data_IF_045214455876
#
_entry.id   IF_045214455876
#
_cell.length_a   1.000
_cell.length_b   1.000
_cell.length_c   1.000
_cell.angle_alpha   90.00
_cell.angle_beta   90.00
_cell.angle_gamma   90.00
#
_symmetry.space_group_name_H-M   'P 1'
#
loop_
_entity.id
_entity.type
_entity.pdbx_description
1 polymer ?
#
# COMPACT_ATOMS: atom_id res chain seq x y z
N UNK A 1 -15.76 -30.76 -9.25
CA UNK A 1 -15.57 -29.62 -10.19
C UNK A 1 -15.26 -28.44 -9.14
N UNK A 2 -13.97 -28.39 -8.41
CA UNK A 2 -13.80 -27.41 -7.48
C UNK A 2 -13.03 -26.91 -8.16
N UNK A 3 -13.72 -24.89 -8.04
CA UNK A 3 -13.33 -24.18 -9.61
C UNK A 3 -11.60 -23.88 -8.41
N UNK A 4 -10.79 -23.65 -9.37
CA UNK A 4 -9.40 -23.33 -9.57
C UNK A 4 -9.55 -21.63 -8.74
N UNK A 5 -9.30 -21.97 -7.55
CA UNK A 5 -9.33 -20.03 -7.15
C UNK A 5 -7.92 -19.83 -7.59
N UNK A 6 -7.84 -19.13 -8.57
CA UNK A 6 -6.19 -18.39 -8.79
C UNK A 6 -5.73 -17.38 -7.48
N UNK A 7 -4.25 -18.29 -7.26
CA UNK A 7 -4.08 -17.30 -6.60
C UNK A 7 -3.42 -15.94 -6.89
N UNK A 8 -4.27 -14.93 -6.54
CA UNK A 8 -4.31 -13.48 -6.69
C UNK A 8 -2.62 -13.41 -5.83
N UNK A 9 -1.91 -13.07 -6.79
CA UNK A 9 -0.77 -12.26 -6.21
C UNK A 9 -0.75 -10.76 -5.26
N UNK A 10 -0.64 -10.95 -4.54
CA UNK A 10 -0.62 -9.62 -3.17
C UNK A 10 0.45 -8.75 -3.49
N UNK A 11 0.85 -7.98 -3.39
CA UNK A 11 1.95 -6.83 -3.55
C UNK A 11 1.50 -5.85 -2.05
N UNK A 12 2.60 -5.40 -1.53
CA UNK A 12 2.75 -4.40 -0.27
C UNK A 12 4.01 -3.22 -0.60
N UNK A 13 3.87 -2.17 -0.56
CA UNK A 13 4.56 -1.16 -0.83
C UNK A 13 5.53 -1.52 0.46
N UNK A 14 7.01 -0.68 0.05
CA UNK A 14 7.74 -0.50 1.13
C UNK A 14 7.38 0.60 2.28
N UNK A 15 6.48 1.59 1.31
CA UNK A 15 6.09 2.25 2.89
C UNK A 15 4.51 1.49 3.82
N UNK A 16 3.96 1.52 3.26
CA UNK A 16 3.21 0.40 4.10
C UNK A 16 3.77 -0.61 4.81
N UNK A 17 5.19 -1.32 4.47
CA UNK A 17 5.58 -1.93 5.32
C UNK A 17 6.41 -1.44 6.43
N UNK A 18 7.06 -0.06 6.33
CA UNK A 18 7.66 0.81 7.57
C UNK A 18 6.77 1.48 7.97
N UNK A 19 5.31 1.74 7.68
CA UNK A 19 4.35 2.17 8.74
C UNK A 19 3.43 1.09 9.96
N UNK A 20 3.80 -0.19 9.21
CA UNK A 20 3.28 -1.38 9.72
C UNK A 20 4.81 -1.92 10.82
N UNK A 21 5.65 -1.73 10.57
CA UNK A 21 7.09 -1.95 11.65
C UNK A 21 7.16 -0.79 12.23
N UNK A 22 7.01 0.74 12.02
CA UNK A 22 6.88 1.90 12.51
C UNK A 22 6.08 1.79 14.10
N UNK A 23 4.48 1.72 13.64
CA UNK A 23 3.42 1.38 14.33
C UNK A 23 3.67 0.18 15.78
N UNK A 24 4.02 -1.07 15.13
CA UNK A 24 4.89 -2.01 15.89
C UNK A 24 5.88 -1.19 17.00
N UNK A 25 6.92 -0.69 16.41
CA UNK A 25 8.28 -0.25 17.13
C UNK A 25 7.57 0.85 18.35
N UNK A 26 6.25 1.39 18.06
CA UNK A 26 5.75 2.37 19.03
C UNK A 26 4.98 1.71 20.10
N UNK A 27 5.19 0.48 20.37
CA UNK A 27 4.40 -0.13 20.87
C UNK A 27 5.48 -0.53 22.50
N UNK A 28 4.70 -0.59 23.87
CA UNK A 28 6.26 -0.69 25.02
C UNK A 28 6.19 -2.24 24.63
N UNK A 29 7.40 -2.42 25.66
CA UNK A 29 7.92 -4.16 25.35
C UNK A 29 6.75 -4.82 25.92
N UNK A 30 6.77 -6.06 25.87
CA UNK A 30 5.67 -6.86 26.00
C UNK A 30 5.03 -7.62 25.27
N UNK A 31 4.10 -8.71 25.66
CA UNK A 31 3.23 -9.83 24.50
C UNK A 31 2.71 -9.73 23.82
N UNK A 32 2.45 -8.40 23.64
CA UNK A 32 1.58 -7.67 22.70
C UNK A 32 2.47 -7.31 21.22
N UNK A 33 3.50 -6.26 21.89
CA UNK A 33 4.75 -6.46 20.73
C UNK A 33 4.51 -7.38 19.75
N UNK A 34 5.68 -8.19 20.84
CA UNK A 34 6.00 -9.33 20.34
C UNK A 34 5.27 -10.39 19.30
N UNK A 35 3.94 -10.61 19.64
CA UNK A 35 3.04 -11.25 18.93
C UNK A 35 2.68 -10.70 17.44
N UNK A 36 3.13 -9.41 17.39
CA UNK A 36 2.59 -8.29 16.50
C UNK A 36 3.88 -8.22 15.31
N UNK A 37 5.23 -8.01 16.30
CA UNK A 37 6.40 -8.12 15.38
C UNK A 37 6.26 -9.46 14.84
N UNK A 38 6.21 -10.77 15.31
CA UNK A 38 5.46 -11.90 14.90
C UNK A 38 4.62 -12.16 13.38
N UNK A 39 3.81 -11.58 13.87
CA UNK A 39 2.77 -11.95 13.12
C UNK A 39 3.28 -11.20 11.56
N UNK A 40 3.55 -9.65 11.91
CA UNK A 40 4.26 -9.09 10.43
C UNK A 40 5.28 -9.76 10.35
N UNK A 41 6.26 -10.39 10.60
CA UNK A 41 6.92 -10.93 10.24
C UNK A 41 6.75 -12.26 8.84
N UNK A 42 5.83 -13.07 9.64
CA UNK A 42 5.29 -14.19 8.89
C UNK A 42 4.62 -13.31 7.73
N UNK A 43 3.71 -12.93 7.82
CA UNK A 43 3.22 -12.21 6.90
C UNK A 43 3.87 -11.42 5.26
N UNK A 44 5.19 -10.88 5.58
CA UNK A 44 6.04 -10.17 4.93
C UNK A 44 6.95 -11.59 4.06
N UNK A 45 7.13 -12.29 4.84
CA UNK A 45 8.00 -13.76 4.45
C UNK A 45 7.24 -14.74 3.64
N UNK A 46 5.88 -14.79 3.95
CA UNK A 46 4.70 -15.90 3.20
C UNK A 46 3.96 -15.42 2.56
N UNK A 47 3.54 -13.77 2.75
CA UNK A 47 2.22 -13.40 2.03
C UNK A 47 2.72 -12.53 0.66
N UNK A 48 3.80 -11.94 1.39
CA UNK A 48 4.46 -10.84 0.52
C UNK A 48 6.37 -11.27 -0.15
N UNK A 49 6.05 -12.50 0.20
CA UNK A 49 7.44 -13.13 0.07
C UNK A 49 8.05 -12.48 -1.66
N UNK A 50 9.36 -11.33 -1.81
CA UNK A 50 9.20 -11.35 -3.04
C UNK A 50 8.29 -9.81 -3.61
N UNK A 51 7.70 -9.75 -2.68
CA UNK A 51 6.53 -8.73 -3.50
C UNK A 51 6.56 -7.30 -2.69
N UNK A 52 7.05 -7.08 -1.76
CA UNK A 52 7.30 -5.65 -1.57
C UNK A 52 8.38 -4.62 -2.87
N UNK A 53 7.44 -4.15 -3.35
CA UNK A 53 7.35 -2.76 -4.05
C UNK A 53 8.37 -1.78 -3.99
N UNK A 54 9.54 -1.20 -3.93
CA UNK A 54 10.47 0.22 -3.42
C UNK A 54 9.35 1.44 -4.46
N UNK A 55 10.25 2.30 -3.47
CA UNK A 55 9.90 3.63 -4.28
C UNK A 55 11.04 4.40 -5.09
N UNK A 56 11.29 3.73 -6.25
CA UNK A 56 12.45 4.09 -7.04
C UNK A 56 12.38 4.99 -7.65
N UNK A 57 13.19 5.37 -8.75
CA UNK A 57 13.58 6.71 -10.14
C UNK A 57 12.01 6.49 -10.62
N UNK A 58 11.64 5.27 -11.20
CA UNK A 58 10.11 5.33 -11.81
C UNK A 58 9.10 5.85 -11.31
N UNK A 59 8.70 5.30 -10.09
CA UNK A 59 8.11 5.68 -9.23
C UNK A 59 7.88 7.11 -8.64
N UNK A 60 9.09 7.98 -8.61
CA UNK A 60 8.93 9.17 -8.57
C UNK A 60 8.42 10.26 -9.61
N UNK A 61 8.33 9.97 -10.50
CA UNK A 61 7.88 10.43 -11.78
C UNK A 61 6.49 10.62 -11.79
N UNK A 62 5.99 8.94 -11.10
CA UNK A 62 4.09 9.38 -10.79
C UNK A 62 4.17 9.96 -10.07
N UNK A 63 4.73 10.55 -9.05
CA UNK A 63 4.76 11.19 -7.77
C UNK A 63 4.47 12.37 -7.81
N UNK A 64 5.76 12.46 -8.74
CA UNK A 64 5.38 14.25 -9.21
C UNK A 64 4.93 14.75 -9.79
N UNK A 65 4.01 13.87 -10.78
CA UNK A 65 3.23 14.21 -11.44
C UNK A 65 1.73 13.90 -10.79
N UNK A 66 1.49 12.89 -10.05
CA UNK A 66 0.31 12.89 -8.94
C UNK A 66 0.18 13.75 -7.79
N UNK A 67 1.10 14.69 -7.06
CA UNK A 67 1.39 15.64 -6.08
C UNK A 67 0.65 16.83 -6.68
N UNK A 68 1.43 17.32 -8.09
CA UNK A 68 1.32 18.36 -8.82
C UNK A 68 -0.55 18.35 -9.07
N UNK A 69 -1.30 17.35 -9.32
CA UNK A 69 -2.40 17.18 -10.33
C UNK A 69 -3.30 17.55 -9.24
N UNK A 70 -2.97 16.84 -8.12
CA UNK A 70 -3.81 17.01 -6.49
C UNK A 70 -3.62 18.58 -6.42
N UNK A 71 -2.32 19.03 -5.95
CA UNK A 71 -2.38 20.26 -5.63
C UNK A 71 -3.02 21.12 -6.62
N UNK A 72 -3.10 21.31 -7.90
CA UNK A 72 -3.90 22.07 -8.71
C UNK A 72 -5.33 21.71 -8.60
N UNK A 73 -5.98 20.84 -8.11
CA UNK A 73 -7.13 20.61 -8.05
C UNK A 73 -7.62 21.09 -6.56
N UNK A 74 -6.98 22.01 -5.31
CA UNK A 74 -7.24 22.06 -3.93
C UNK A 74 -7.50 20.89 -3.28
N UNK A 75 -6.42 19.97 -3.70
CA UNK A 75 -6.36 18.42 -2.82
C UNK A 75 -5.53 18.62 -2.04
N UNK A 76 -5.13 17.82 -0.93
CA UNK A 76 -4.32 17.46 -0.07
C UNK A 76 -4.28 16.27 -0.14
N UNK A 77 -2.83 15.49 0.21
CA UNK A 77 -2.57 14.13 -0.13
C UNK A 77 -0.99 14.20 0.73
N UNK A 78 -0.71 13.16 1.96
CA UNK A 78 0.03 13.01 2.72
C UNK A 78 1.08 13.01 1.67
N UNK A 79 2.19 12.63 1.82
CA UNK A 79 3.26 11.96 1.47
C UNK A 79 3.79 10.66 1.06
N UNK A 80 3.41 10.09 2.23
CA UNK A 80 2.97 8.39 2.33
C UNK A 80 1.89 7.38 0.98
N UNK A 81 0.74 8.51 0.98
CA UNK A 81 0.08 8.08 0.39
C UNK A 81 -0.09 8.58 -1.08
N UNK A 82 0.71 9.81 -1.42
CA UNK A 82 1.26 10.01 -2.46
C UNK A 82 2.61 8.88 -3.15
N UNK A 83 3.23 8.40 -2.32
CA UNK A 83 4.47 7.24 -2.85
C UNK A 83 3.67 5.71 -3.03
N UNK A 84 2.80 5.43 -2.12
CA UNK A 84 1.76 4.67 -1.93
C UNK A 84 1.21 4.14 -3.75
N UNK A 85 0.32 5.92 -3.90
CA UNK A 85 -0.02 5.59 -4.91
C UNK A 85 0.82 5.67 -6.31
N UNK A 86 1.56 6.21 -6.22
CA UNK A 86 3.06 5.94 -7.47
C UNK A 86 3.55 5.00 -7.58
N UNK A 87 3.69 4.12 -6.59
CA UNK A 87 4.41 2.58 -6.42
C UNK A 87 2.88 1.94 -7.59
N UNK A 88 2.01 2.16 -6.90
CA UNK A 88 0.69 1.27 -7.87
C UNK A 88 0.56 1.96 -8.90
N UNK A 89 1.04 3.18 -9.66
CA UNK A 89 0.82 3.72 -10.82
C UNK A 89 1.73 2.87 -12.01
N UNK A 90 3.13 3.08 -11.34
CA UNK A 90 4.03 2.85 -11.88
C UNK A 90 4.37 1.22 -12.02
N UNK A 91 3.50 0.53 -11.07
CA UNK A 91 3.13 -1.25 -11.69
C UNK A 91 1.97 -1.95 -12.48
N UNK A 92 1.08 -0.56 -12.59
CA UNK A 92 0.15 -0.45 -13.39
C UNK A 92 -0.75 -1.52 -12.11
N UNK A 93 -0.90 -1.83 -10.81
CA UNK A 93 -1.02 -2.22 -10.11
C UNK A 93 -2.92 -1.96 -9.45
N UNK A 94 -3.93 -2.08 -9.14
CA UNK A 94 -4.75 -1.83 -8.28
C UNK A 94 -4.23 -1.23 -6.77
N UNK A 95 -5.02 -0.47 -5.89
CA UNK A 95 -5.04 -0.58 -4.67
C UNK A 95 -5.91 -0.68 -4.09
N UNK A 96 -5.58 -1.34 -3.14
CA UNK A 96 -6.72 -1.96 -2.07
C UNK A 96 -6.46 -1.35 -0.50
N UNK A 97 -7.50 -0.45 -0.89
CA UNK A 97 -7.25 0.66 0.79
C UNK A 97 -9.12 1.12 1.30
N UNK A 98 -8.97 0.94 2.52
CA UNK A 98 -10.16 1.69 3.41
C UNK A 98 -10.04 2.92 2.79
N UNK A 99 -9.12 3.49 3.09
CA UNK A 99 -9.33 5.30 2.72
C UNK A 99 -9.71 5.79 1.06
N UNK A 100 -10.81 5.41 0.89
CA UNK A 100 -10.12 5.55 -0.75
C UNK A 100 -10.83 6.89 -1.47
N UNK A 101 -11.23 7.88 -0.59
CA UNK A 101 -11.44 9.14 -0.93
C UNK A 101 -9.63 9.64 -1.05
N UNK A 102 -8.96 9.67 -0.48
CA UNK A 102 -7.65 9.87 -0.39
C UNK A 102 -6.99 9.72 -1.42
N UNK A 103 -7.31 9.12 -2.82
CA UNK A 103 -6.79 8.12 -3.37
C UNK A 103 -7.59 8.72 -4.58
N UNK A 104 -8.65 9.23 -4.30
CA UNK A 104 -9.85 9.28 -5.77
C UNK A 104 -9.06 10.51 -6.52
N UNK A 105 -9.37 10.42 -7.71
CA UNK A 105 -9.57 11.40 -8.77
C UNK A 105 -7.89 11.58 -8.98
N UNK A 106 -7.64 10.03 -8.91
CA UNK A 106 -5.89 9.81 -9.38
C UNK A 106 -6.19 9.43 -10.99
N UNK A 107 -5.61 9.84 -12.15
CA UNK A 107 -5.96 9.54 -13.30
C UNK A 107 -5.26 8.09 -13.65
N UNK A 108 -5.22 6.84 -13.71
CA UNK A 108 -4.97 5.88 -14.17
C UNK A 108 -4.70 4.69 -12.97
N UNK A 109 -4.97 5.37 -11.86
CA UNK A 109 -5.02 4.23 -10.64
C UNK A 109 -6.74 3.97 -10.22
N UNK A 110 -6.90 2.42 -10.74
CA UNK A 110 -7.84 1.99 -9.87
C UNK A 110 -7.93 1.25 -8.43
N UNK A 111 -8.75 1.77 -7.16
CA UNK A 111 -8.94 1.96 -6.17
C UNK A 111 -9.75 1.01 -5.69
N UNK A 112 -9.87 -0.08 -4.82
CA UNK A 112 -10.81 -1.01 -3.99
C UNK A 112 -10.48 -1.20 -2.97
N UNK A 113 -11.68 -1.18 -2.35
CA UNK A 113 -12.34 -0.93 -0.57
C UNK A 113 -12.70 -2.79 -0.57
N UNK A 114 -11.50 -3.32 -0.05
CA UNK A 114 -11.89 -4.89 0.21
C UNK A 114 -12.69 -5.24 1.00
N UNK A 115 -13.20 -4.43 2.03
CA UNK A 115 -14.48 -4.41 3.14
C UNK A 115 -15.71 -3.82 2.28
N UNK A 116 -15.93 -3.48 1.68
CA UNK A 116 -17.38 -3.29 1.07
C UNK A 116 -17.79 -4.01 -0.06
N UNK A 117 -16.93 -5.10 -0.34
CA UNK A 117 -17.39 -6.29 -1.42
C UNK A 117 -18.04 -7.40 0.04
N UNK A 118 -18.94 -7.25 0.44
CA UNK A 118 -19.62 -8.25 0.95
C UNK A 118 -21.28 -8.13 0.75
#
# INVERSE_FOLDING_TARGET
MLTRQGTMRLWISAITKAEILYGIGLLPAGKRRDALELAARQMFEFDFSGNCLAFDDEAAGFYATEVLGRRQAGLTTTTEDAQIAAIALCHQLPLATRNTRDFALIDGLSVTDPWRAG
#
